data_IF_920091064235
#
_entry.id   IF_920091064235
#
_cell.length_a   1.000
_cell.length_b   1.000
_cell.length_c   1.000
_cell.angle_alpha   90.00
_cell.angle_beta   90.00
_cell.angle_gamma   90.00
#
_symmetry.space_group_name_H-M   'P 1'
#
loop_
_entity.id
_entity.type
_entity.pdbx_description
1 polymer ?
#
# COMPACT_ATOMS: atom_id res chain seq x y z
N UNK A 1 11.50 -10.95 2.88
CA UNK A 1 10.78 -11.00 1.02
C UNK A 1 9.57 -10.45 1.72
N UNK A 2 8.63 -9.48 1.45
CA UNK A 2 7.00 -8.65 1.86
C UNK A 2 6.60 -9.12 0.44
N UNK A 3 5.76 -9.70 0.52
CA UNK A 3 4.39 -9.63 -0.44
C UNK A 3 3.46 -9.45 0.15
N UNK A 4 2.03 -9.29 -0.14
CA UNK A 4 1.06 -8.97 0.17
C UNK A 4 0.10 -9.58 -1.03
N UNK A 5 -1.48 -9.79 -0.49
CA UNK A 5 -2.13 -10.23 -1.36
C UNK A 5 -2.50 -9.10 -2.13
N UNK A 6 -3.51 -9.35 -2.99
CA UNK A 6 -4.50 -8.23 -4.21
C UNK A 6 -5.71 -7.56 -2.98
N UNK A 7 -5.96 -8.75 -2.26
CA UNK A 7 -6.97 -7.79 -0.96
C UNK A 7 -6.43 -6.93 -0.13
N UNK A 8 -5.27 -6.85 0.33
CA UNK A 8 -4.38 -5.94 0.98
C UNK A 8 -4.07 -4.92 -0.20
N UNK A 9 -3.68 -5.18 -1.67
CA UNK A 9 -3.63 -3.94 -2.03
C UNK A 9 -5.26 -3.37 -2.53
N UNK A 10 -5.95 -3.95 -2.67
CA UNK A 10 -7.31 -3.51 -3.26
C UNK A 10 -7.37 -2.28 -1.50
N UNK A 11 -7.60 -2.70 -0.44
CA UNK A 11 -7.75 -1.86 0.86
C UNK A 11 -6.82 -0.76 0.85
N UNK A 12 -6.22 -0.79 0.35
CA UNK A 12 -4.77 0.46 0.72
C UNK A 12 -5.14 1.24 -0.41
N UNK A 13 -5.53 1.23 -2.25
CA UNK A 13 -6.27 1.97 -2.96
C UNK A 13 -7.91 2.56 -2.59
N UNK A 14 -8.45 1.57 -1.57
CA UNK A 14 -10.03 1.83 -0.66
C UNK A 14 -9.40 3.36 0.06
N UNK A 15 -8.20 3.01 0.92
CA UNK A 15 -7.57 4.11 1.55
C UNK A 15 -7.20 5.65 1.07
N UNK A 16 -6.62 5.26 0.32
CA UNK A 16 -5.91 6.50 -0.86
C UNK A 16 -7.05 7.04 -1.33
N UNK A 17 -8.14 6.77 -1.53
CA UNK A 17 -9.61 7.13 -2.51
C UNK A 17 -10.04 8.14 -0.92
N UNK A 18 -9.72 8.45 -0.25
CA UNK A 18 -10.46 9.17 0.86
C UNK A 18 -9.71 10.41 0.84
N UNK A 19 -9.42 11.71 0.32
CA UNK A 19 -8.51 12.56 0.57
C UNK A 19 -8.57 12.81 2.09
N UNK A 20 -7.74 13.39 2.70
CA UNK A 20 -7.56 13.92 4.17
C UNK A 20 -7.45 12.62 5.22
N UNK A 21 -7.64 11.21 5.12
CA UNK A 21 -7.22 10.54 6.01
C UNK A 21 -5.65 10.34 6.34
N UNK A 22 -5.51 10.40 7.55
CA UNK A 22 -4.16 10.70 8.49
C UNK A 22 -4.24 8.69 8.76
N UNK A 23 -2.91 8.25 8.80
CA UNK A 23 -3.00 7.33 9.66
C UNK A 23 -1.24 7.24 10.31
N UNK A 24 -1.33 5.87 11.19
CA UNK A 24 -0.05 5.62 11.58
C UNK A 24 0.95 4.84 10.91
N UNK A 25 2.28 5.08 10.86
CA UNK A 25 2.81 4.05 10.27
C UNK A 25 4.22 3.53 11.10
N UNK A 26 3.55 2.78 11.88
CA UNK A 26 4.86 1.91 12.85
C UNK A 26 6.09 1.24 12.33
N UNK A 27 7.45 1.39 12.04
CA UNK A 27 8.23 0.48 11.71
C UNK A 27 8.73 -0.85 12.62
N UNK A 28 9.54 -1.76 12.29
CA UNK A 28 9.31 -2.68 12.91
C UNK A 28 11.04 -2.33 14.18
N UNK A 29 10.74 -1.64 14.21
CA UNK A 29 12.27 -0.95 15.47
C UNK A 29 11.15 0.09 16.37
N UNK A 30 10.05 0.38 16.00
CA UNK A 30 9.06 0.92 16.85
C UNK A 30 8.82 2.25 17.09
N UNK A 31 9.49 2.65 15.94
CA UNK A 31 9.33 3.90 15.51
C UNK A 31 7.77 4.30 14.90
N UNK A 32 7.05 5.36 14.99
CA UNK A 32 5.80 5.79 14.89
C UNK A 32 5.94 7.16 13.83
N UNK A 33 5.19 6.73 13.12
CA UNK A 33 4.78 8.54 12.27
C UNK A 33 3.38 8.42 11.87
N UNK A 34 3.28 9.74 12.13
CA UNK A 34 1.36 10.37 11.55
C UNK A 34 1.86 10.58 9.90
N UNK A 35 1.50 9.86 9.11
CA UNK A 35 1.37 9.97 7.31
C UNK A 35 -0.01 9.77 6.62
N UNK A 36 0.33 10.47 5.59
CA UNK A 36 -0.50 10.20 4.44
C UNK A 36 -0.22 9.55 3.12
N UNK A 37 -1.33 9.25 1.89
CA UNK A 37 -0.75 8.81 0.73
C UNK A 37 -0.47 10.20 0.10
N UNK A 38 1.07 10.08 -0.64
CA UNK A 38 1.44 11.22 -1.33
C UNK A 38 1.09 11.13 -2.73
N UNK A 39 -0.40 11.33 -2.94
CA UNK A 39 -1.21 11.59 -4.04
C UNK A 39 -0.94 12.54 -4.85
N UNK A 40 0.16 13.65 -4.73
CA UNK A 40 0.64 14.50 -5.88
C UNK A 40 1.96 13.29 -6.63
N UNK A 41 2.19 12.25 -6.58
CA UNK A 41 3.37 11.65 -6.88
C UNK A 41 1.90 10.36 -7.29
N UNK A 42 2.74 8.73 -7.67
CA UNK A 42 2.29 7.89 -7.54
C UNK A 42 1.98 6.88 -6.53
N UNK A 43 1.08 7.53 -5.21
CA UNK A 43 0.80 6.94 -4.03
C UNK A 43 1.02 5.63 -3.63
N UNK A 44 0.84 4.55 -4.68
CA UNK A 44 0.50 3.30 -4.25
C UNK A 44 0.98 2.59 -5.97
N UNK A 45 2.54 1.66 -6.11
CA UNK A 45 2.57 1.04 -7.11
C UNK A 45 1.96 -0.39 -6.31
N UNK A 46 1.44 -1.47 -7.23
CA UNK A 46 1.72 -2.84 -7.19
C UNK A 46 1.92 -3.26 -8.71
N UNK A 47 2.92 -4.43 -8.49
CA UNK A 47 2.98 -5.47 -9.40
C UNK A 47 2.85 -6.81 -9.23
N UNK A 48 2.09 -7.73 -9.54
CA UNK A 48 1.79 -8.80 -9.34
C UNK A 48 3.39 -9.58 -9.67
N UNK A 49 3.68 -10.55 -8.44
CA UNK A 49 4.99 -11.38 -8.16
C UNK A 49 4.91 -12.37 -9.51
N UNK A 50 3.49 -13.23 -9.75
CA UNK A 50 4.07 -13.94 -10.81
C UNK A 50 2.52 -13.71 -11.72
N UNK A 51 2.59 -14.49 -13.69
CA UNK A 51 1.66 -13.84 -14.24
C UNK A 51 0.43 -14.36 -14.13
N UNK A 52 -0.83 -14.46 -13.51
CA UNK A 52 -1.65 -15.34 -13.29
C UNK A 52 -2.50 -15.01 -14.36
N UNK A 53 -3.16 -16.34 -15.23
CA UNK A 53 -4.34 -15.79 -16.34
C UNK A 53 -5.29 -15.51 -15.81
N UNK A 54 -5.29 -15.18 -14.48
CA UNK A 54 -6.89 -14.92 -13.85
C UNK A 54 -6.49 -14.03 -12.58
N UNK A 55 -7.23 -12.92 -12.25
CA UNK A 55 -6.16 -12.19 -10.80
C UNK A 55 -7.45 -12.73 -9.78
N UNK A 56 -6.66 -13.12 -8.49
CA UNK A 56 -7.84 -13.91 -7.31
C UNK A 56 -7.24 -12.68 -6.47
N UNK A 57 -8.00 -12.65 -5.68
CA UNK A 57 -7.48 -11.81 -3.83
C UNK A 57 -6.46 -12.25 -3.66
N UNK A 58 -6.01 -13.45 -3.22
CA UNK A 58 -5.06 -14.16 -3.11
C UNK A 58 -3.99 -13.73 -3.27
N UNK A 59 -4.07 -13.42 -4.66
CA UNK A 59 -2.54 -13.50 -5.17
C UNK A 59 -1.42 -12.25 -5.31
N UNK A 60 0.12 -12.67 -5.14
CA UNK A 60 0.66 -12.26 -4.02
C UNK A 60 1.31 -10.70 -5.37
N UNK A 61 1.73 -9.52 -4.50
CA UNK A 61 1.36 -8.54 -5.34
C UNK A 61 3.15 -7.78 -4.33
N UNK A 62 3.93 -6.95 -5.01
CA UNK A 62 5.25 -6.55 -4.95
C UNK A 62 4.79 -4.98 -4.77
N UNK A 63 4.54 -4.46 -3.70
CA UNK A 63 3.74 -2.90 -3.30
C UNK A 63 5.31 -2.01 -2.65
N UNK A 64 5.50 -1.07 -3.38
CA UNK A 64 5.94 0.38 -3.00
C UNK A 64 4.89 1.62 -2.59
N UNK A 65 4.81 1.69 -1.71
CA UNK A 65 4.51 2.98 -0.78
C UNK A 65 5.06 4.31 -0.67
N UNK A 66 4.60 4.99 -1.62
CA UNK A 66 4.79 7.11 -0.76
C UNK A 66 4.05 7.27 -0.10
N UNK A 67 4.37 7.60 1.15
CA UNK A 67 3.89 8.63 2.00
C UNK A 67 4.69 9.68 2.23
N UNK A 68 3.66 10.87 3.25
CA UNK A 68 4.11 12.09 3.69
C UNK A 68 4.01 11.68 5.47
N UNK A 69 5.12 12.18 6.13
CA UNK A 69 4.89 12.85 7.27
C UNK A 69 4.15 14.07 7.24
N UNK A 70 3.05 14.06 8.40
CA UNK A 70 2.27 15.23 8.92
C UNK A 70 2.38 16.08 9.94
#
# INVERSE_FOLDING_TARGET
MAWVTRATVNTLYAWAASPGSRFELTLADGRAYTVAFRHHETAIEAEPVTGFPARHDADFYRLTLRLMEI
#
